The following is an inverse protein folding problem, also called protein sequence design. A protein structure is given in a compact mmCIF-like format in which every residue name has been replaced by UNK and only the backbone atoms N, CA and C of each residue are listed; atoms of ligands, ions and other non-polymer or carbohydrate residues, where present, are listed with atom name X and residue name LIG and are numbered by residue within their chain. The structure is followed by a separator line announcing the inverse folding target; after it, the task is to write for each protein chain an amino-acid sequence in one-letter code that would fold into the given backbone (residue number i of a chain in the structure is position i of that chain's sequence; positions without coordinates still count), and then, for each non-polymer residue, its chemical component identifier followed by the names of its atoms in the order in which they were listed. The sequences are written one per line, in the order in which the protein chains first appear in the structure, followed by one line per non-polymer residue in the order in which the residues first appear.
data_IF_790062047401
#
_entry.id   IF_790062047401
#
_cell.length_a   1.000
_cell.length_b   1.000
_cell.length_c   1.000
_cell.angle_alpha   90.00
_cell.angle_beta   90.00
_cell.angle_gamma   90.00
#
_symmetry.space_group_name_H-M   'P 1'
#
loop_
_entity.id
_entity.type
_entity.pdbx_description
1 polymer ?
#
# COMPACT_ATOMS: atom_id res chain seq x y z
N UNK A 1 4.24 16.02 -13.23
CA UNK A 1 2.91 15.84 -13.49
C UNK A 1 2.56 14.87 -14.97
N UNK A 2 3.69 15.21 -15.85
CA UNK A 2 3.10 13.81 -16.62
C UNK A 2 3.13 12.20 -16.38
N UNK A 3 4.21 12.24 -15.49
CA UNK A 3 4.06 10.86 -14.77
C UNK A 3 2.85 10.16 -13.87
N UNK A 4 2.33 11.05 -13.30
CA UNK A 4 1.30 10.88 -12.24
C UNK A 4 0.49 11.09 -13.57
N UNK A 5 0.19 11.48 -14.33
CA UNK A 5 -0.89 10.98 -15.52
C UNK A 5 -1.01 9.55 -16.18
N UNK A 6 0.35 9.24 -16.33
CA UNK A 6 0.68 7.79 -16.93
C UNK A 6 0.01 6.63 -15.50
N UNK A 7 0.04 7.33 -14.68
CA UNK A 7 -0.66 6.62 -13.14
C UNK A 7 -1.82 6.73 -13.42
N UNK A 8 -2.38 7.56 -14.08
CA UNK A 8 -4.06 7.81 -13.68
C UNK A 8 -5.04 6.92 -14.95
N UNK A 9 -4.03 6.10 -15.62
CA UNK A 9 -4.34 5.56 -16.82
C UNK A 9 -4.80 4.19 -16.03
N UNK A 10 -4.09 3.36 -15.61
CA UNK A 10 -4.13 2.37 -14.84
C UNK A 10 -5.55 2.94 -13.89
N UNK A 11 -5.45 3.51 -13.13
CA UNK A 11 -6.49 3.98 -12.17
C UNK A 11 -7.90 3.87 -13.14
N UNK A 12 -7.89 4.56 -14.28
CA UNK A 12 -9.31 4.39 -15.10
C UNK A 12 -9.24 3.19 -15.62
N UNK A 13 -8.43 2.36 -15.93
CA UNK A 13 -8.85 0.67 -16.49
C UNK A 13 -9.35 -0.27 -15.12
N UNK A 14 -8.62 0.40 -13.86
CA UNK A 14 -9.19 -0.18 -12.72
C UNK A 14 -10.64 0.02 -12.54
N UNK A 15 -10.62 1.08 -12.71
CA UNK A 15 -12.40 1.65 -12.35
C UNK A 15 -13.33 1.00 -13.42
N UNK A 16 -12.80 0.67 -14.31
CA UNK A 16 -13.42 0.09 -16.38
C UNK A 16 -13.79 -0.85 -15.57
N UNK A 17 -13.03 -1.56 -15.00
CA UNK A 17 -12.85 -3.29 -14.56
C UNK A 17 -13.34 -3.91 -13.34
N UNK A 18 -13.30 -2.94 -12.47
CA UNK A 18 -14.19 -2.72 -11.17
C UNK A 18 -15.76 -3.96 -11.74
N UNK A 19 -16.49 -4.56 -10.65
CA UNK A 19 -17.43 -5.31 -11.13
C UNK A 19 -18.97 -4.33 -9.86
N UNK A 20 -17.57 -3.68 -9.21
CA UNK A 20 -18.63 -3.03 -7.93
C UNK A 20 -17.45 -1.88 -7.14
N UNK A 21 -18.05 -0.70 -6.94
CA UNK A 21 -17.70 0.53 -6.16
C UNK A 21 -16.80 -0.38 -5.18
N UNK A 22 -15.39 -0.20 -4.72
CA UNK A 22 -14.68 -0.45 -3.58
C UNK A 22 -15.01 0.21 -2.36
N UNK A 23 -15.04 -0.11 -1.31
CA UNK A 23 -15.16 0.43 0.12
C UNK A 23 -13.60 0.88 0.88
N UNK A 24 -12.59 0.65 0.04
CA UNK A 24 -11.20 1.06 0.62
C UNK A 24 -10.54 0.83 -0.79
N UNK A 25 -9.33 2.04 -0.60
CA UNK A 25 -8.71 1.49 -1.88
C UNK A 25 -7.04 1.50 -0.79
N UNK A 26 -6.18 0.60 -0.81
CA UNK A 26 -4.84 0.79 -0.39
C UNK A 26 -3.78 0.74 -1.24
N UNK A 27 -2.81 1.66 -1.28
CA UNK A 27 -1.95 2.39 -2.03
C UNK A 27 -0.45 1.87 -1.47
N UNK A 28 0.67 1.18 -2.10
CA UNK A 28 1.64 1.39 -1.40
C UNK A 28 2.18 2.75 -1.82
N UNK A 29 3.10 3.32 -1.38
CA UNK A 29 3.59 4.88 -1.39
C UNK A 29 5.27 5.19 -1.02
N UNK A 30 6.22 5.21 -2.37
CA UNK A 30 7.81 5.64 -2.13
C UNK A 30 7.37 7.11 -1.83
N UNK A 31 7.41 7.78 -3.19
CA UNK A 31 7.49 9.58 -3.39
C UNK A 31 5.70 9.79 -3.00
N UNK A 32 4.74 9.31 -3.33
CA UNK A 32 3.42 9.20 -3.18
C UNK A 32 2.90 9.97 -4.63
N UNK A 33 4.35 9.56 -5.57
CA UNK A 33 3.44 10.20 -6.88
C UNK A 33 2.18 9.14 -7.36
N UNK A 34 2.08 8.10 -7.65
CA UNK A 34 1.08 6.82 -8.01
C UNK A 34 0.13 6.97 -6.95
N UNK A 35 0.29 6.84 -5.78
CA UNK A 35 -0.63 6.71 -4.63
C UNK A 35 -1.23 8.25 -5.35
N UNK A 36 -0.76 9.25 -4.81
CA UNK A 36 -1.48 10.60 -5.55
C UNK A 36 -2.26 11.28 -6.36
N UNK A 37 -1.95 10.09 -7.74
CA UNK A 37 -2.29 10.11 -8.78
C UNK A 37 -3.99 8.98 -8.76
N UNK A 38 -3.63 8.06 -8.16
CA UNK A 38 -5.14 7.04 -8.08
C UNK A 38 -6.02 7.54 -7.15
N UNK A 39 -5.83 8.54 -5.71
CA UNK A 39 -6.30 9.29 -4.78
C UNK A 39 -6.91 10.06 -5.87
N UNK A 40 -6.05 11.04 -6.35
CA UNK A 40 -7.08 12.37 -6.69
C UNK A 40 -8.23 11.84 -8.08
N UNK A 41 -7.88 11.10 -8.75
CA UNK A 41 -8.50 10.20 -9.52
C UNK A 41 -10.10 9.80 -9.31
N UNK A 42 -9.99 8.98 -8.19
CA UNK A 42 -11.23 8.16 -7.16
C UNK A 42 -12.03 9.33 -6.80
N UNK A 43 -11.14 9.57 -6.20
CA UNK A 43 -11.46 10.97 -5.56
C UNK A 43 -12.46 11.81 -6.54
N UNK A 44 -11.75 12.05 -7.49
CA UNK A 44 -13.03 13.29 -8.72
C UNK A 44 -14.21 12.01 -9.12
N UNK A 45 -13.81 11.01 -9.59
CA UNK A 45 -14.94 10.16 -10.00
C UNK A 45 -16.27 9.97 -8.96
N UNK A 46 -16.10 9.82 -7.89
CA UNK A 46 -16.54 9.42 -6.54
C UNK A 46 -17.42 10.45 -5.86
N UNK A 47 -16.37 11.35 -5.90
CA UNK A 47 -16.97 12.67 -4.77
C UNK A 47 -16.45 12.55 -3.06
N UNK A 48 -17.92 12.84 -2.68
CA UNK A 48 -17.26 12.62 -1.90
C UNK A 48 -18.34 11.42 -0.67
N UNK A 49 -19.04 10.44 -1.92
CA UNK A 49 -18.51 9.28 -1.91
C UNK A 49 -17.56 8.41 -2.55
N UNK A 50 -16.50 8.65 -1.94
CA UNK A 50 -15.34 8.28 -2.47
C UNK A 50 -14.90 6.96 -1.47
N UNK A 51 -14.20 5.97 -1.92
CA UNK A 51 -13.76 5.03 -0.83
C UNK A 51 -12.83 5.67 0.23
N UNK A 52 -12.67 4.70 1.78
CA UNK A 52 -11.70 5.40 2.35
C UNK A 52 -10.36 5.21 1.68
N UNK A 53 -9.15 6.00 1.62
CA UNK A 53 -8.26 5.75 0.98
C UNK A 53 -6.71 5.61 1.99
N UNK A 54 -6.01 4.31 2.37
CA UNK A 54 -5.03 4.09 3.17
C UNK A 54 -3.61 4.19 2.54
N UNK A 55 -2.65 4.91 2.60
CA UNK A 55 -1.24 4.87 2.11
C UNK A 55 -0.42 4.05 3.34
N UNK A 56 0.31 2.98 2.55
CA UNK A 56 1.16 2.50 2.93
C UNK A 56 2.42 2.35 2.79
N UNK A 57 3.63 3.00 3.70
CA UNK A 57 4.77 2.50 3.13
C UNK A 57 5.88 2.13 4.17
N UNK A 58 7.04 1.66 3.77
CA UNK A 58 7.94 1.01 4.69
C UNK A 58 8.45 1.51 5.17
N UNK A 59 8.17 1.63 7.14
CA UNK A 59 9.07 1.68 8.22
C UNK A 59 10.69 2.74 8.16
N UNK A 60 10.97 2.14 7.22
CA UNK A 60 12.25 2.94 7.09
C UNK A 60 12.57 3.97 5.61
N UNK A 61 11.11 4.11 5.42
CA UNK A 61 11.49 4.80 4.35
C UNK A 61 9.71 5.54 4.27
N UNK A 62 9.04 6.00 5.55
CA UNK A 62 8.02 6.71 5.71
C UNK A 62 8.06 7.69 5.31
N UNK A 63 8.07 8.69 4.55
CA UNK A 63 8.44 9.98 4.26
C UNK A 63 7.19 11.09 4.88
N UNK A 64 5.84 10.46 3.57
CA UNK A 64 4.71 11.03 3.92
C UNK A 64 3.65 10.54 4.93
N UNK A 65 4.06 9.50 5.56
CA UNK A 65 3.54 8.84 7.07
C UNK A 65 4.26 10.42 8.39
N UNK A 66 5.43 10.12 8.14
CA UNK A 66 6.03 11.43 9.02
C UNK A 66 5.02 12.86 8.63
N UNK A 67 5.51 13.04 6.94
CA UNK A 67 4.39 14.14 6.66
C UNK A 67 3.07 14.71 7.86
N UNK A 68 2.56 13.59 7.39
CA UNK A 68 0.76 13.26 8.06
C UNK A 68 0.92 13.19 9.41
N UNK A 69 1.49 12.81 10.18
CA UNK A 69 1.74 12.89 11.58
C UNK A 69 1.87 14.03 12.76
N UNK A 70 3.37 14.82 11.49
CA UNK A 70 3.80 16.44 11.84
C UNK A 70 2.38 17.02 11.82
N UNK A 71 1.71 16.91 11.01
CA UNK A 71 0.85 17.84 10.89
C UNK A 71 0.97 19.41 10.98
N UNK A 72 2.43 19.65 10.26
CA UNK A 72 2.74 21.08 10.62
C UNK A 72 2.83 21.86 9.36
N UNK A 73 2.36 21.15 8.20
CA UNK A 73 2.53 22.03 7.04
C UNK A 73 3.44 21.87 6.20
N UNK A 74 4.27 21.17 6.78
CA UNK A 74 5.84 21.49 6.54
C UNK A 74 5.79 19.80 5.66
N UNK A 75 6.98 19.31 4.59
CA UNK A 75 6.95 17.65 4.14
C UNK A 75 8.54 17.37 5.03
N UNK A 76 8.17 16.35 5.84
CA UNK A 76 8.94 15.86 6.18
C UNK A 76 10.17 14.53 5.74
N UNK A 77 11.26 14.47 5.85
CA UNK A 77 11.91 13.69 4.63
C UNK A 77 12.50 12.46 5.42
N UNK A 78 13.13 11.52 5.20
CA UNK A 78 14.04 10.37 5.98
C UNK A 78 15.37 10.68 5.16
N UNK A 79 16.03 10.71 5.78
CA UNK A 79 17.42 10.54 5.80
C UNK A 79 18.21 9.42 6.20
N UNK A 80 19.41 9.03 4.95
CA UNK A 80 19.75 7.98 5.52
C UNK A 80 19.97 6.55 4.84
N UNK A 81 20.18 5.32 5.71
CA UNK A 81 19.85 4.12 5.26
C UNK A 81 18.33 3.45 4.93
N UNK A 82 18.05 4.05 4.32
CA UNK A 82 16.20 3.11 3.88
C UNK A 82 16.67 1.76 3.19
N UNK A 83 16.79 1.06 4.00
CA UNK A 83 17.32 -0.29 3.57
C UNK A 83 15.98 -1.03 3.74
N UNK A 84 15.26 -1.10 2.93
CA UNK A 84 13.79 -2.53 2.88
C UNK A 84 14.05 -3.19 1.99
N UNK A 85 13.29 -3.86 1.99
CA UNK A 85 12.90 -5.10 0.96
C UNK A 85 12.08 -4.44 0.14
N UNK A 86 10.91 -3.71 -0.09
CA UNK A 86 10.07 -2.60 -0.58
C UNK A 86 10.84 -1.71 -1.46
N UNK A 87 11.80 -2.30 -1.99
CA UNK A 87 12.93 -1.15 -2.94
C UNK A 87 12.23 -0.01 -3.59
N UNK A 88 11.15 -0.72 -4.44
CA UNK A 88 10.65 0.35 -5.20
C UNK A 88 10.00 1.49 -4.27
N UNK A 89 9.80 1.17 -2.94
CA UNK A 89 9.41 2.12 -2.16
C UNK A 89 10.58 3.14 -1.18
N UNK A 90 11.44 2.60 -1.24
CA UNK A 90 12.93 3.29 -0.57
C UNK A 90 13.15 4.82 -0.94
N UNK A 91 11.80 5.29 -0.53
CA UNK A 91 12.16 6.90 -0.84
C UNK A 91 12.16 7.69 0.04
N UNK A 92 12.84 8.95 0.42
CA UNK A 92 12.13 9.84 1.27
C UNK A 92 12.14 11.29 1.05
N UNK A 93 11.79 11.43 0.16
CA UNK A 93 11.53 12.69 -0.36
C UNK A 93 10.27 12.60 -0.54
N UNK A 94 8.95 13.74 0.02
CA UNK A 94 7.49 13.04 -0.46
C UNK A 94 7.45 14.35 -1.47
N UNK A 95 6.69 13.70 -2.90
CA UNK A 95 6.50 14.58 -4.08
C UNK A 95 5.05 15.45 -3.73
N UNK A 96 5.95 16.94 -4.20
CA UNK A 96 5.17 17.93 -3.52
C UNK A 96 3.57 18.16 -4.34
N UNK A 97 3.25 17.45 -5.92
CA UNK A 97 2.15 17.35 -6.09
C UNK A 97 1.36 16.65 -5.65
N UNK A 98 1.81 15.41 -5.28
CA UNK A 98 1.56 13.76 -5.04
C UNK A 98 1.14 14.00 -3.64
N UNK A 99 1.83 14.92 -2.46
CA UNK A 99 1.28 15.00 -1.60
C UNK A 99 0.32 16.27 -1.01
N UNK A 100 0.15 17.22 -1.77
CA UNK A 100 -0.65 18.12 -1.44
C UNK A 100 -2.15 17.27 -2.27
N UNK A 101 -2.03 16.64 -3.14
CA UNK A 101 -3.75 15.60 -3.67
C UNK A 101 -3.75 14.17 -2.39
N UNK A 102 -2.92 13.71 -1.36
CA UNK A 102 -2.78 13.22 -0.32
C UNK A 102 -3.17 14.11 1.25
N UNK A 103 -2.70 14.80 1.17
CA UNK A 103 -2.78 15.93 2.59
C UNK A 103 -4.73 16.00 2.54
N UNK A 104 -5.25 16.26 0.89
CA UNK A 104 -6.73 16.56 1.00
C UNK A 104 -7.76 15.67 1.10
N UNK A 105 -6.94 14.59 0.28
CA UNK A 105 -8.12 12.96 0.16
C UNK A 105 -7.29 11.68 0.47
N UNK A 106 -6.18 11.58 1.12
CA UNK A 106 -6.04 10.32 1.87
C UNK A 106 -6.61 10.73 3.30
N UNK A 107 -7.37 8.78 4.00
CA UNK A 107 -8.07 9.15 4.72
C UNK A 107 -6.77 8.66 6.40
N UNK A 108 -5.92 7.61 5.76
CA UNK A 108 -4.82 7.05 6.70
C UNK A 108 -3.40 7.06 6.37
N UNK A 109 -2.23 6.68 6.65
CA UNK A 109 -1.02 6.58 6.35
C UNK A 109 -0.54 5.47 7.40
N UNK A 110 0.24 4.32 6.87
CA UNK A 110 0.73 3.42 7.76
C UNK A 110 1.83 3.17 7.28
N UNK A 111 2.70 3.16 8.30
CA UNK A 111 3.84 2.81 8.34
C UNK A 111 4.07 1.30 8.61
N UNK A 112 4.73 0.73 7.88
CA UNK A 112 4.93 -1.39 8.00
C UNK A 112 6.02 -1.45 8.24
N UNK A 113 6.58 -2.66 8.77
CA UNK A 113 7.88 -3.66 8.58
C UNK A 113 7.85 -4.57 7.42
N UNK A 114 9.19 -4.91 6.86
CA UNK A 114 9.35 -5.54 5.69
C UNK A 114 8.84 -6.92 5.61
N UNK A 115 8.79 -7.51 6.80
CA UNK A 115 7.27 -8.95 7.23
C UNK A 115 6.27 -8.80 6.47
N UNK A 116 5.46 -7.20 6.59
CA UNK A 116 4.30 -7.45 6.33
C UNK A 116 4.23 -7.50 4.71
N UNK A 117 4.98 -6.89 3.65
CA UNK A 117 5.52 -7.29 2.76
C UNK A 117 5.82 -8.54 2.12
N UNK A 118 6.33 -9.19 2.61
CA UNK A 118 7.20 -10.31 2.67
C UNK A 118 5.46 -11.38 3.43
N UNK A 119 4.69 -10.82 4.01
CA UNK A 119 3.36 -12.07 4.44
C UNK A 119 2.39 -11.96 3.34
N UNK A 120 2.56 -10.63 2.51
CA UNK A 120 1.69 -10.49 1.13
C UNK A 120 1.92 -11.35 0.10
N UNK A 121 3.30 -11.00 -0.43
CA UNK A 121 3.98 -11.89 -1.00
C UNK A 121 3.63 -13.44 -1.15
N UNK A 122 3.36 -13.74 0.26
CA UNK A 122 3.34 -15.77 0.65
C UNK A 122 1.90 -15.82 0.26
N UNK A 123 1.10 -15.16 0.72
CA UNK A 123 -0.42 -15.27 0.43
C UNK A 123 -0.94 -15.27 -0.70
N UNK A 124 -0.36 -14.09 -1.47
CA UNK A 124 -0.45 -14.02 -2.94
C UNK A 124 -0.09 -14.95 -3.77
N UNK A 125 0.87 -15.03 -3.93
CA UNK A 125 1.78 -16.48 -4.25
C UNK A 125 1.33 -17.85 -4.44
N UNK A 126 0.47 -18.44 -2.56
CA UNK A 126 -0.20 -19.27 -1.86
C UNK A 126 -1.34 -19.11 -1.59
N UNK A 127 -2.40 -19.20 -2.38
CA UNK A 127 -3.79 -18.49 -2.02
C UNK A 127 -4.31 -19.62 -1.36
N UNK A 128 -5.69 -19.26 -0.87
CA UNK A 128 -6.52 -20.40 -0.06
C UNK A 128 -7.44 -21.31 -1.47
N UNK A 129 -7.75 -22.12 -1.36
CA UNK A 129 -8.46 -23.21 -2.25
C UNK A 129 -9.37 -22.28 -3.23
N UNK A 130 -9.75 -21.58 -4.22
CA UNK A 130 -10.73 -20.96 -4.79
C UNK A 130 -10.51 -19.49 -5.26
N UNK A 131 -9.53 -19.02 -4.68
CA UNK A 131 -8.39 -17.88 -4.87
C UNK A 131 -7.09 -17.76 -6.49
N UNK A 132 -7.53 -16.92 -6.77
CA UNK A 132 -6.42 -16.76 -7.83
C UNK A 132 -5.60 -16.60 -7.41
N UNK A 133 -4.44 -17.02 -8.30
CA UNK A 133 -2.97 -16.51 -7.73
C UNK A 133 -2.12 -15.67 -8.23
N UNK A 134 -1.73 -14.78 -7.63
CA UNK A 134 -0.97 -13.64 -7.85
C UNK A 134 0.66 -13.89 -7.70
N UNK A 135 1.54 -13.10 -8.70
CA UNK A 135 2.99 -12.88 -8.66
C UNK A 135 3.32 -11.39 -8.18
N UNK A 136 2.91 -10.92 -6.98
CA UNK A 136 3.42 -9.77 -6.64
C UNK A 136 4.75 -9.53 -5.85
N UNK A 137 5.80 -8.91 -6.53
CA UNK A 137 7.01 -8.26 -5.70
C UNK A 137 6.73 -7.99 -4.28
N UNK A 138 7.71 -7.15 -3.90
CA UNK A 138 8.00 -6.88 -2.88
C UNK A 138 7.56 -5.59 -2.34
N UNK A 139 7.30 -4.97 -2.87
CA UNK A 139 6.77 -3.55 -2.93
C UNK A 139 5.38 -3.35 -3.32
N UNK A 140 5.11 -4.25 -4.54
CA UNK A 140 3.73 -4.52 -5.14
C UNK A 140 2.97 -5.33 -3.72
N UNK A 141 3.35 -5.86 -3.05
CA UNK A 141 2.89 -7.12 -2.65
C UNK A 141 2.42 -6.14 -0.90
N UNK A 142 2.93 -4.72 -0.64
CA UNK A 142 3.03 -3.99 0.89
C UNK A 142 1.40 -3.81 1.03
N UNK A 143 1.08 -3.29 0.51
CA UNK A 143 -0.39 -2.89 0.81
C UNK A 143 -1.57 -3.98 0.79
N UNK A 144 -1.43 -4.95 0.56
CA UNK A 144 -2.24 -6.34 0.33
C UNK A 144 -1.42 -7.08 1.71
N UNK A 145 -0.50 -7.21 1.91
CA UNK A 145 0.29 -7.51 3.07
C UNK A 145 -0.35 -6.71 4.31
N UNK A 146 -0.54 -5.45 4.20
CA UNK A 146 -1.01 -4.44 5.68
C UNK A 146 -1.94 -5.11 5.68
N UNK A 147 -3.31 -4.93 4.91
CA UNK A 147 -4.59 -5.54 5.00
C UNK A 147 -4.68 -6.66 5.67
N UNK A 148 -3.84 -7.61 4.99
CA UNK A 148 -4.05 -9.25 5.80
C UNK A 148 -3.09 -9.72 7.09
N UNK A 149 -2.45 -8.51 7.25
CA UNK A 149 -1.76 -8.56 8.81
C UNK A 149 -2.94 -7.69 9.56
N UNK A 150 -3.69 -6.77 9.40
CA UNK A 150 -4.95 -5.85 9.63
C UNK A 150 -5.73 -6.92 10.18
N UNK A 151 -6.21 -7.58 9.26
CA UNK A 151 -7.60 -8.58 9.74
C UNK A 151 -7.23 -9.90 10.00
N UNK A 152 -5.84 -10.39 10.57
CA UNK A 152 -5.58 -11.69 11.13
C UNK A 152 -4.99 -11.33 12.50
N UNK A 153 -4.41 -9.88 12.84
CA UNK A 153 -3.68 -9.98 13.98
C UNK A 153 -4.47 -9.50 15.19
N UNK A 154 -4.74 -10.09 16.08
CA UNK A 154 -5.18 -9.47 17.10
C UNK A 154 -5.23 -8.41 17.58
N UNK A 155 -3.83 -7.96 17.79
CA UNK A 155 -3.33 -6.84 18.79
C UNK A 155 -3.37 -5.56 17.40
N UNK A 156 -3.95 -5.64 16.46
CA UNK A 156 -4.75 -4.71 15.59
C UNK A 156 -5.96 -4.31 15.41
N UNK A 157 -6.80 -4.96 16.12
CA UNK A 157 -8.02 -4.78 16.31
C UNK A 157 -8.85 -3.28 16.45
N UNK A 158 -8.08 -2.81 16.92
CA UNK A 158 -8.18 -1.21 17.28
C UNK A 158 -7.91 -0.38 15.61
N UNK A 159 -6.66 -0.49 15.44
CA UNK A 159 -6.61 -0.30 13.83
C UNK A 159 -7.77 -0.71 12.84
N UNK A 160 -7.95 -1.87 12.89
CA UNK A 160 -8.86 -2.70 11.54
C UNK A 160 -9.81 -1.67 11.98
N UNK A 161 -10.80 -1.47 13.24
CA UNK A 161 -11.94 -0.73 13.44
C UNK A 161 -12.03 0.92 13.12
N UNK A 162 -10.56 1.68 12.99
CA UNK A 162 -10.67 2.59 12.90
C UNK A 162 -10.56 2.72 11.72
N UNK A 163 -10.23 2.28 10.93
CA UNK A 163 -10.14 1.86 9.40
C UNK A 163 -11.43 1.43 8.64
N UNK A 164 -12.50 0.79 9.59
CA UNK A 164 -14.07 0.48 8.79
C UNK A 164 -13.60 -0.78 8.35
N UNK A 165 -12.66 -1.66 8.48
CA UNK A 165 -12.61 -3.45 8.23
C UNK A 165 -13.01 -4.00 8.42
N UNK A 166 -14.02 -4.78 7.91
CA UNK A 166 -14.84 -6.01 8.26
C UNK A 166 -15.63 -6.95 6.96
N UNK A 167 -16.05 -8.02 7.25
CA UNK A 167 -16.27 -8.86 6.15
C UNK A 167 -16.83 -8.54 4.38
N UNK A 168 -17.40 -7.02 4.87
CA UNK A 168 -18.19 -6.54 3.62
C UNK A 168 -17.38 -5.78 2.75
N UNK A 169 -15.99 -5.57 3.49
CA UNK A 169 -14.98 -4.39 2.52
C UNK A 169 -14.91 -4.94 1.35
N UNK A 170 -15.12 -4.33 0.67
CA UNK A 170 -14.46 -4.31 -0.90
C UNK A 170 -13.22 -3.69 -0.61
N UNK A 171 -11.59 -4.18 -1.02
CA UNK A 171 -10.29 -3.69 -0.88
C UNK A 171 -10.02 -3.39 -2.29
N UNK A 172 -9.68 -2.72 -2.43
CA UNK A 172 -8.64 -2.62 -4.34
C UNK A 172 -6.89 -2.24 -3.73
N UNK A 173 -6.66 -2.88 -4.66
CA UNK A 173 -4.88 -2.67 -4.79
C UNK A 173 -4.60 -3.03 -6.18
N UNK A 174 -3.19 -2.14 -5.98
CA UNK A 174 -2.59 -2.11 -7.16
C UNK A 174 -1.08 -3.04 -7.28
N UNK A 175 -1.01 -4.37 -7.67
CA UNK A 175 -0.13 -4.92 -7.49
C UNK A 175 1.12 -4.38 -9.20
N UNK A 176 1.86 -3.44 -8.64
CA UNK A 176 2.73 -2.58 -9.88
C UNK A 176 3.95 -3.61 -9.90
N UNK A 177 4.29 -4.94 -9.24
CA UNK A 177 5.68 -5.07 -9.11
C UNK A 177 5.23 -6.75 -9.56
N UNK A 178 6.50 -7.52 -10.06
CA UNK A 178 6.32 -8.58 -10.32
C UNK A 178 7.50 -9.40 -9.47
N UNK A 179 7.99 -10.67 -9.79
CA UNK A 179 9.30 -11.10 -9.52
C UNK A 179 9.99 -10.64 -9.93
N UNK A 180 10.22 -9.63 -9.75
CA UNK A 180 11.77 -9.15 -10.52
C UNK A 180 12.99 -9.48 -10.21
N UNK A 181 13.08 -9.59 -9.12
CA UNK A 181 13.82 -10.21 -8.12
C UNK A 181 13.52 -11.58 -7.55
N UNK A 182 14.19 -12.79 -8.52
CA UNK A 182 13.60 -14.42 -8.59
C UNK A 182 14.32 -14.93 -7.39
N UNK A 183 15.75 -14.57 -7.09
CA UNK A 183 15.95 -15.05 -5.63
C UNK A 183 15.24 -14.89 -4.95
N UNK A 184 15.12 -13.40 -4.47
CA UNK A 184 14.91 -12.64 -2.67
C UNK A 184 13.48 -13.32 -3.13
N UNK A 185 12.45 -13.47 -4.37
CA UNK A 185 11.27 -13.76 -4.22
C UNK A 185 10.97 -15.54 -3.59
N UNK A 186 11.74 -16.32 -4.20
CA UNK A 186 12.05 -17.63 -3.51
C UNK A 186 12.33 -17.56 -1.97
N UNK A 187 13.55 -16.77 -1.80
CA UNK A 187 13.69 -16.93 -0.56
C UNK A 187 12.41 -16.41 0.48
N UNK A 188 11.77 -15.10 -0.04
CA UNK A 188 10.35 -15.17 0.85
C UNK A 188 9.27 -15.74 0.81
N UNK A 189 8.78 -16.92 -0.34
CA UNK A 189 8.14 -17.01 -0.09
C UNK A 189 7.74 -19.05 -0.44
N UNK A 190 8.90 -18.90 -0.83
CA UNK A 190 9.32 -20.70 -0.41
C UNK A 190 10.27 -20.95 0.76
N UNK A 191 11.33 -20.15 1.06
CA UNK A 191 11.98 -20.55 2.17
C UNK A 191 11.35 -19.47 3.07
N UNK A 192 10.64 -19.21 3.18
CA UNK A 192 9.81 -17.89 4.48
C UNK A 192 11.06 -17.18 5.32
N UNK A 193 11.71 -16.70 4.35
CA UNK A 193 12.60 -15.11 4.75
C UNK A 193 11.57 -13.91 5.28
N UNK A 194 11.90 -13.50 6.67
CA UNK A 194 11.12 -12.52 6.61
C UNK A 194 9.76 -13.10 7.30
N UNK A 195 9.89 -14.25 8.42
CA UNK A 195 9.08 -14.13 8.80
C UNK A 195 8.02 -13.08 9.91
N UNK A 196 6.43 -13.62 9.89
CA UNK A 196 5.92 -13.01 10.59
C UNK A 196 6.25 -13.03 12.07
N UNK A 197 6.25 -11.88 13.03
CA UNK A 197 6.54 -11.69 14.33
C UNK A 197 6.04 -12.75 15.10
N UNK A 198 4.85 -12.66 15.07
CA UNK A 198 3.78 -13.40 15.76
C UNK A 198 4.46 -14.75 16.34
N UNK A 199 5.03 -14.82 17.74
CA UNK A 199 5.73 -15.75 18.41
C UNK A 199 4.32 -16.32 19.21
N UNK A 200 3.54 -17.58 18.87
CA UNK A 200 2.60 -18.21 19.51
C UNK A 200 3.15 -17.83 20.76
#
# INVERSE_FOLDING_TARGET
TWIMQGYGTMGLEAQEQLPEKPTHIFLQAGVGSMAGAVTGLFSAIYGEDRPVITIVEPNKADCLYRTAEANDGERHFVTGDMNTIMAGLACGEPCSIGWKILSDYADHFISCPDYVAAKGMRILGNPAKGDDRVISGESGAAAFGCVAEIMTNPELADLKKELGLDENSRVLFFSTEGDTDQENYKAIVWDGKYPSTHEN
#
